data_IF_140469601300
#
_entry.id   IF_140469601300
#
_cell.length_a   1.000
_cell.length_b   1.000
_cell.length_c   1.000
_cell.angle_alpha   90.00
_cell.angle_beta   90.00
_cell.angle_gamma   90.00
#
_symmetry.space_group_name_H-M   'P 1'
#
loop_
_entity.id
_entity.type
_entity.pdbx_description
1 polymer ?
#
# COMPACT_ATOMS: atom_id res chain seq x y z
N UNK A 1 -19.13 -1.41 1.80
CA UNK A 1 -18.52 -1.23 2.81
C UNK A 1 -18.50 -2.53 3.89
N UNK A 2 -18.33 -3.37 3.54
CA UNK A 2 -18.23 -4.72 4.41
C UNK A 2 -17.16 -4.21 5.30
N UNK A 3 -16.21 -3.84 5.30
CA UNK A 3 -14.73 -3.89 6.26
C UNK A 3 -15.03 -3.23 7.36
N UNK A 4 -15.49 -2.25 7.33
CA UNK A 4 -15.50 -1.51 8.43
C UNK A 4 -16.33 -1.90 9.83
N UNK A 5 -17.35 -2.67 9.68
CA UNK A 5 -17.80 -3.26 10.81
C UNK A 5 -16.95 -4.44 11.25
N UNK A 6 -15.54 -5.05 10.82
CA UNK A 6 -15.14 -5.87 11.19
C UNK A 6 -13.72 -5.63 12.00
N UNK A 7 -13.81 -4.01 11.11
CA UNK A 7 -12.68 -3.05 12.01
C UNK A 7 -12.64 -2.78 13.30
N UNK A 8 -13.67 -2.14 13.56
CA UNK A 8 -14.83 -1.81 14.78
C UNK A 8 -14.87 -2.82 15.67
N UNK A 9 -15.19 -3.87 15.60
CA UNK A 9 -15.14 -4.99 16.18
C UNK A 9 -13.35 -5.23 16.93
N UNK A 10 -12.85 -5.70 15.59
CA UNK A 10 -11.81 -6.49 16.16
C UNK A 10 -10.67 -5.10 16.81
N UNK A 11 -10.63 -4.08 16.83
CA UNK A 11 -9.71 -2.72 17.68
C UNK A 11 -10.47 -3.06 19.11
N UNK A 12 -11.44 -3.15 19.50
CA UNK A 12 -11.99 -3.34 21.13
C UNK A 12 -11.56 -4.62 21.36
N UNK A 13 -11.68 -5.59 20.30
CA UNK A 13 -11.25 -7.37 21.08
C UNK A 13 -9.36 -7.43 21.25
N UNK A 14 -8.96 -7.00 20.44
CA UNK A 14 -7.64 -6.57 20.56
C UNK A 14 -7.08 -5.84 21.51
N UNK A 15 -7.43 -4.77 22.34
CA UNK A 15 -7.68 -4.06 22.90
C UNK A 15 -7.34 -4.78 24.58
N UNK A 16 -8.50 -5.71 24.53
CA UNK A 16 -8.96 -6.49 25.70
C UNK A 16 -7.69 -7.32 26.62
N UNK A 17 -6.39 -7.78 25.48
CA UNK A 17 -5.73 -8.94 25.35
C UNK A 17 -4.20 -7.82 26.59
N UNK A 18 -3.94 -8.00 27.40
CA UNK A 18 -3.29 -7.70 28.22
C UNK A 18 -1.71 -7.29 27.74
N UNK A 19 -1.36 -8.53 26.52
CA UNK A 19 -0.11 -8.80 26.53
C UNK A 19 0.00 -8.23 25.06
N UNK A 20 0.72 -7.07 25.71
CA UNK A 20 1.11 -6.01 23.81
C UNK A 20 1.51 -6.83 23.04
N UNK A 21 2.70 -7.85 23.26
CA UNK A 21 3.31 -8.25 22.01
C UNK A 21 2.20 -9.28 21.24
N UNK A 22 1.04 -9.89 21.64
CA UNK A 22 -0.26 -10.21 21.03
C UNK A 22 -0.94 -9.22 20.00
N UNK A 23 -1.22 -8.09 21.06
CA UNK A 23 -1.65 -7.38 20.08
C UNK A 23 -0.95 -6.80 18.81
N UNK A 24 0.30 -6.59 19.34
CA UNK A 24 1.10 -6.41 17.94
C UNK A 24 0.96 -7.70 16.72
N UNK A 25 1.27 -8.44 17.09
CA UNK A 25 1.35 -9.66 16.22
C UNK A 25 -0.03 -10.00 15.55
N UNK A 26 -1.38 -9.35 15.89
CA UNK A 26 -2.55 -9.89 15.42
C UNK A 26 -2.62 -8.52 14.54
N UNK A 27 -2.16 -7.23 15.31
CA UNK A 27 -1.79 -6.07 13.95
C UNK A 27 -1.42 -6.45 12.49
N UNK A 28 0.05 -7.33 12.92
CA UNK A 28 0.85 -7.69 12.03
C UNK A 28 0.39 -8.45 11.00
N UNK A 29 -0.28 -9.61 11.52
CA UNK A 29 -1.17 -10.36 10.94
C UNK A 29 -2.44 -9.95 10.06
N UNK A 30 -3.39 -9.12 10.57
CA UNK A 30 -4.50 -8.30 10.40
C UNK A 30 -3.71 -7.43 8.62
N UNK A 31 -3.12 -6.61 9.28
CA UNK A 31 -2.34 -6.10 7.72
C UNK A 31 -1.68 -6.71 6.68
N UNK A 32 -0.94 -7.80 6.92
CA UNK A 32 -0.70 -9.03 6.18
C UNK A 32 -1.79 -9.18 5.19
N UNK A 33 -2.83 -9.72 6.01
CA UNK A 33 -4.18 -10.41 5.51
C UNK A 33 -4.89 -9.26 4.76
N UNK A 34 -5.19 -8.72 5.02
CA UNK A 34 -5.60 -7.17 4.26
C UNK A 34 -5.35 -6.85 3.21
N UNK A 35 -3.87 -6.40 3.42
CA UNK A 35 -3.33 -5.90 2.29
C UNK A 35 -2.84 -7.18 1.00
N UNK A 36 -2.57 -8.32 1.10
CA UNK A 36 -2.63 -9.67 -0.10
C UNK A 36 -3.89 -9.77 -0.53
N UNK A 37 -5.00 -9.16 0.39
CA UNK A 37 -6.34 -8.88 -0.22
C UNK A 37 -6.69 -7.77 -1.55
N UNK A 38 -5.33 -6.87 -0.99
CA UNK A 38 -6.02 -5.66 -2.24
C UNK A 38 -5.69 -6.07 -3.83
N UNK A 39 -6.81 -6.27 -4.80
CA UNK A 39 -6.58 -6.61 -5.97
C UNK A 39 -5.83 -4.99 -6.53
N UNK A 40 -5.68 -3.94 -6.20
CA UNK A 40 -4.63 -3.27 -6.95
C UNK A 40 -2.66 -3.54 -7.00
N UNK A 41 -2.63 -3.91 -5.54
CA UNK A 41 -1.02 -4.57 -5.14
C UNK A 41 -1.50 -6.05 -5.96
N UNK A 42 -2.09 -6.71 -6.83
CA UNK A 42 -1.53 -7.55 -7.71
C UNK A 42 -1.91 -6.88 -8.93
N UNK A 43 -2.40 -6.05 -9.69
CA UNK A 43 -1.86 -5.16 -10.79
C UNK A 43 -0.79 -4.85 -10.55
N UNK A 44 -0.39 -4.12 -9.61
CA UNK A 44 0.99 -3.48 -9.31
C UNK A 44 1.73 -4.76 -9.29
N UNK A 45 1.73 -5.71 -9.21
CA UNK A 45 3.05 -7.19 -9.06
C UNK A 45 3.23 -7.27 -10.69
N UNK A 46 2.02 -7.25 -11.29
CA UNK A 46 2.39 -7.18 -12.58
C UNK A 46 2.83 -6.62 -13.53
N UNK A 47 2.70 -5.39 -13.09
CA UNK A 47 3.22 -4.37 -13.69
C UNK A 47 5.14 -4.11 -13.95
N UNK A 48 5.61 -5.15 -12.55
CA UNK A 48 6.99 -5.43 -12.51
C UNK A 48 8.05 -6.31 -13.00
N UNK A 49 7.68 -7.14 -13.68
CA UNK A 49 8.36 -8.13 -14.59
C UNK A 49 9.99 -8.75 -14.00
N UNK A 50 10.70 -7.72 -13.28
CA UNK A 50 11.57 -7.73 -13.06
C UNK A 50 11.89 -8.48 -11.37
N UNK A 51 10.73 -8.22 -11.15
CA UNK A 51 10.39 -9.27 -9.39
C UNK A 51 9.32 -10.52 -9.25
N UNK A 52 9.57 -11.73 -9.40
CA UNK A 52 8.45 -12.67 -9.08
C UNK A 52 7.03 -11.95 -8.21
N UNK A 53 5.91 -11.75 -8.50
CA UNK A 53 4.61 -11.37 -8.28
C UNK A 53 4.50 -11.50 -6.55
N UNK A 54 4.61 -12.62 -6.45
CA UNK A 54 4.95 -13.43 -4.92
C UNK A 54 5.20 -12.92 -3.91
N UNK A 55 6.86 -12.69 -4.51
CA UNK A 55 7.62 -12.22 -3.71
C UNK A 55 7.28 -10.65 -3.65
N UNK A 56 6.92 -9.57 -4.66
CA UNK A 56 6.41 -8.41 -4.65
C UNK A 56 5.33 -8.20 -3.50
N UNK A 57 4.15 -8.72 -3.49
CA UNK A 57 3.30 -8.86 -2.95
C UNK A 57 3.65 -9.28 -1.58
N UNK A 58 4.10 -10.48 -1.22
CA UNK A 58 4.72 -10.31 0.50
C UNK A 58 5.35 -9.68 0.75
N UNK A 59 6.64 -8.92 0.24
CA UNK A 59 7.27 -7.14 0.47
C UNK A 59 6.29 -6.28 1.20
N UNK A 60 5.64 -6.25 0.40
CA UNK A 60 4.57 -4.68 0.27
C UNK A 60 3.61 -5.01 1.45
N UNK A 61 3.07 -6.29 1.65
CA UNK A 61 1.97 -6.72 2.62
C UNK A 61 2.71 -6.86 4.19
N UNK A 62 3.97 -7.23 4.02
CA UNK A 62 4.83 -7.01 5.42
C UNK A 62 5.08 -6.02 5.89
N UNK A 63 5.20 -4.99 4.86
CA UNK A 63 5.67 -3.63 5.35
C UNK A 63 4.40 -2.59 5.61
N UNK A 64 3.28 -3.27 5.21
CA UNK A 64 2.23 -2.65 5.84
C UNK A 64 1.75 -3.52 7.16
N UNK A 65 1.40 -4.60 7.43
CA UNK A 65 1.93 -5.20 8.56
C UNK A 65 2.65 -4.92 9.67
N UNK A 66 4.16 -4.51 9.61
CA UNK A 66 4.71 -4.17 10.19
C UNK A 66 4.75 -2.49 10.51
N UNK A 67 3.94 -1.70 9.99
CA UNK A 67 3.68 -0.33 10.03
C UNK A 67 2.61 -0.36 10.75
N UNK A 68 1.58 -1.22 10.12
CA UNK A 68 0.53 -1.16 11.50
C UNK A 68 0.96 -1.87 13.02
N UNK A 69 1.38 -2.40 13.15
CA UNK A 69 2.04 -2.56 14.18
C UNK A 69 3.07 -1.76 15.26
N UNK A 70 3.28 -0.68 14.16
CA UNK A 70 3.98 0.27 14.50
C UNK A 70 3.44 1.24 15.11
N UNK A 71 2.20 1.82 13.98
CA UNK A 71 1.06 3.08 14.30
C UNK A 71 0.26 2.62 15.57
N UNK A 72 0.17 1.16 15.85
CA UNK A 72 -1.04 1.04 16.95
C UNK A 72 0.33 1.03 18.40
N UNK A 73 1.23 0.96 18.20
CA UNK A 73 2.43 0.84 19.23
C UNK A 73 2.39 2.48 19.59
N UNK A 74 2.77 3.19 18.45
CA UNK A 74 2.23 4.71 18.77
C UNK A 74 1.24 5.33 19.36
N UNK A 75 0.42 4.47 18.94
CA UNK A 75 -0.96 4.99 19.48
C UNK A 75 -1.01 4.55 21.11
N UNK A 76 -0.09 3.83 21.76
CA UNK A 76 -0.41 3.20 22.78
C UNK A 76 0.36 3.95 23.71
N UNK A 77 1.38 4.17 23.07
CA UNK A 77 2.42 5.05 23.71
C UNK A 77 2.41 6.17 24.08
N UNK A 78 1.29 7.58 23.01
CA UNK A 78 1.39 8.25 22.49
C UNK A 78 1.93 9.32 21.75
N UNK A 79 3.17 8.65 21.12
CA UNK A 79 3.53 9.33 20.46
C UNK A 79 3.25 10.38 19.35
N UNK A 80 3.72 11.56 19.09
CA UNK A 80 3.37 12.62 18.40
C UNK A 80 3.37 11.51 16.56
N UNK A 81 2.30 12.09 16.23
CA UNK A 81 2.54 11.49 14.90
C UNK A 81 3.18 12.41 13.56
N UNK A 82 3.22 13.98 13.67
CA UNK A 82 4.21 14.65 12.97
C UNK A 82 5.81 13.94 13.16
N UNK A 83 6.10 13.51 14.10
CA UNK A 83 6.92 13.37 14.92
C UNK A 83 8.18 11.77 14.02
N UNK A 84 6.92 11.01 14.17
CA UNK A 84 7.17 9.53 13.34
C UNK A 84 6.97 9.62 11.46
N UNK A 85 5.84 10.64 11.58
CA UNK A 85 5.87 10.95 10.01
C UNK A 85 7.25 11.59 9.52
N UNK A 86 8.10 12.55 10.22
CA UNK A 86 9.15 12.67 9.66
C UNK A 86 10.45 12.15 9.56
N UNK A 87 10.86 11.26 10.94
CA UNK A 87 11.35 10.05 10.56
C UNK A 87 11.41 9.29 9.77
N UNK A 88 10.05 8.65 9.15
CA UNK A 88 10.12 7.86 8.42
C UNK A 88 10.40 8.28 6.97
N UNK A 89 9.83 9.57 6.77
CA UNK A 89 10.00 10.17 5.10
C UNK A 89 11.22 10.45 5.13
N UNK A 90 12.46 10.97 6.19
CA UNK A 90 14.06 11.43 6.08
C UNK A 90 14.59 9.80 5.52
N UNK A 91 13.85 8.79 5.99
CA UNK A 91 14.37 7.30 6.21
C UNK A 91 14.03 7.21 4.15
N UNK A 92 12.90 7.12 4.06
CA UNK A 92 12.43 6.93 2.74
C UNK A 92 13.04 7.38 1.27
N UNK A 93 13.24 9.47 1.82
CA UNK A 93 14.38 9.90 1.26
C UNK A 93 15.80 9.55 1.12
N UNK A 94 16.39 9.30 2.41
CA UNK A 94 17.24 8.78 2.42
C UNK A 94 17.60 7.05 1.43
N UNK A 95 16.84 6.50 1.47
CA UNK A 95 17.12 5.03 1.05
C UNK A 95 16.86 5.21 -0.58
N UNK A 96 15.66 6.39 -1.24
CA UNK A 96 15.64 6.59 -2.24
C UNK A 96 16.91 6.95 -3.07
N UNK A 97 17.82 7.35 -2.48
CA UNK A 97 19.04 7.81 -2.93
C UNK A 97 19.79 6.10 -3.33
N UNK A 98 20.03 5.91 -2.54
CA UNK A 98 20.24 4.08 -2.91
C UNK A 98 19.82 3.23 -3.23
N UNK A 99 18.42 3.54 -3.65
CA UNK A 99 17.50 2.25 -4.54
C UNK A 99 18.08 2.29 -6.29
N UNK A 100 18.02 1.89 -6.78
CA UNK A 100 17.91 1.99 -8.27
C UNK A 100 16.60 2.30 -9.01
N UNK A 101 16.95 3.45 -10.15
CA UNK A 101 15.99 4.40 -10.54
C UNK A 101 15.04 3.88 -11.25
N UNK A 102 14.58 2.52 -11.44
CA UNK A 102 13.16 2.18 -12.01
C UNK A 102 12.59 1.61 -10.97
N UNK A 103 13.36 1.27 -9.55
CA UNK A 103 12.62 0.82 -8.74
C UNK A 103 12.14 1.79 -7.36
N UNK A 104 12.44 2.56 -7.51
CA UNK A 104 12.04 3.83 -6.79
C UNK A 104 10.31 4.66 -7.39
N UNK A 105 10.12 4.31 -8.55
CA UNK A 105 8.97 4.79 -9.15
C UNK A 105 8.44 3.95 -8.30
N UNK A 106 8.20 2.33 -8.41
CA UNK A 106 7.26 1.02 -7.91
C UNK A 106 6.97 1.28 -6.66
N UNK A 107 8.32 1.72 -5.31
CA UNK A 107 8.53 1.82 -4.45
C UNK A 107 7.05 2.37 -3.95
N UNK A 108 7.23 3.99 -4.58
CA UNK A 108 6.37 4.77 -3.90
C UNK A 108 5.16 4.78 -4.53
N UNK A 109 4.58 3.92 -5.78
CA UNK A 109 3.47 4.15 -6.14
C UNK A 109 2.89 2.63 -5.13
N UNK A 110 3.97 1.56 -4.55
CA UNK A 110 3.17 0.90 -3.63
C UNK A 110 2.92 1.12 -2.65
N UNK A 111 3.23 2.39 -1.99
CA UNK A 111 2.25 3.06 -1.08
C UNK A 111 1.21 4.01 -1.61
N UNK A 112 0.90 3.81 -2.73
CA UNK A 112 -0.30 5.01 -3.30
C UNK A 112 -1.57 3.17 -3.06
N UNK A 113 -0.98 2.56 -3.61
CA UNK A 113 -1.46 1.19 -4.15
C UNK A 113 -2.42 0.17 -2.71
N UNK A 114 -1.41 0.06 -1.71
CA UNK A 114 -2.13 -0.14 -0.49
C UNK A 114 -3.18 0.76 0.55
N UNK A 115 -3.34 1.89 -0.39
CA UNK A 115 -4.49 3.33 0.12
C UNK A 115 -5.58 2.86 -0.46
N UNK A 116 -5.63 1.65 -0.90
CA UNK A 116 -7.06 1.04 -1.97
C UNK A 116 -8.23 0.94 -1.19
N UNK A 117 -9.13 0.27 -1.60
CA UNK A 117 -10.75 0.50 -1.46
C UNK A 117 -10.67 -0.45 -0.19
N UNK A 118 -9.98 -1.84 0.12
CA UNK A 118 -10.42 -2.25 0.74
C UNK A 118 -9.67 -2.32 2.60
N UNK A 119 -8.48 -1.58 2.16
CA UNK A 119 -7.51 -1.57 3.58
C UNK A 119 -7.59 -0.30 3.70
N UNK A 120 -7.80 1.13 3.67
CA UNK A 120 -8.20 2.21 4.12
C UNK A 120 -9.33 2.16 5.05
N UNK A 121 -10.95 1.51 4.26
CA UNK A 121 -11.90 1.35 5.50
C UNK A 121 -11.69 0.66 6.86
N UNK A 122 -10.72 -0.03 6.76
CA UNK A 122 -10.57 -1.53 7.53
C UNK A 122 -9.52 -0.84 8.95
N UNK A 123 -7.82 -0.18 8.34
CA UNK A 123 -7.16 0.63 9.45
C UNK A 123 -8.05 1.42 9.37
N UNK A 124 -8.99 2.30 8.99
CA UNK A 124 -9.54 3.52 10.03
C UNK A 124 -10.52 3.12 11.36
N UNK A 125 -10.90 2.14 10.09
CA UNK A 125 -12.30 1.68 11.32
C UNK A 125 -11.37 0.71 12.38
N UNK A 126 -10.08 0.41 12.43
CA UNK A 126 -9.25 -0.69 13.46
C UNK A 126 -9.05 0.56 14.20
N UNK A 127 -9.00 1.51 13.80
CA UNK A 127 -7.92 2.83 14.58
C UNK A 127 -9.38 3.49 15.48
N UNK A 128 -10.60 3.62 14.95
CA UNK A 128 -11.88 4.17 15.91
C UNK A 128 -11.79 3.25 16.85
N UNK A 129 -11.78 1.56 16.30
CA UNK A 129 -12.33 0.75 17.51
C UNK A 129 -11.07 0.33 19.14
N UNK A 130 -9.91 0.96 18.43
CA UNK A 130 -8.95 1.02 19.55
C UNK A 130 -8.94 2.30 20.42
N UNK A 131 -9.23 3.69 19.46
CA UNK A 131 -9.51 4.79 20.18
C UNK A 131 -10.80 5.26 21.18
N UNK A 132 -11.95 3.89 20.90
CA UNK A 132 -13.19 4.11 21.18
C UNK A 132 -12.47 3.51 22.79
N UNK A 133 -11.92 2.33 23.16
CA UNK A 133 -11.71 1.84 24.57
C UNK A 133 -10.58 2.70 24.92
N UNK A 134 -9.82 3.43 24.90
CA UNK A 134 -9.04 4.41 25.11
C UNK A 134 -9.67 5.80 25.52
N UNK A 135 -10.91 6.06 25.73
CA UNK A 135 -12.14 6.91 25.54
C UNK A 135 -11.11 8.15 25.60
N UNK A 136 -9.87 8.14 24.22
CA UNK A 136 -9.74 9.69 23.60
C UNK A 136 -9.89 10.43 22.69
N UNK A 137 -10.25 11.68 22.65
CA UNK A 137 -10.59 12.41 21.94
C UNK A 137 -9.98 12.98 20.82
N UNK A 138 -9.14 12.36 20.46
CA UNK A 138 -8.23 12.15 19.48
C UNK A 138 -8.57 10.94 18.30
N UNK A 139 -9.77 10.40 18.47
CA UNK A 139 -9.86 9.19 17.55
C UNK A 139 -9.81 9.74 16.37
N UNK A 140 -10.35 10.49 15.92
CA UNK A 140 -10.41 10.86 14.16
C UNK A 140 -9.01 10.62 13.40
N UNK A 141 -8.00 11.67 14.47
CA UNK A 141 -6.81 11.82 13.64
C UNK A 141 -5.95 10.56 13.94
N UNK A 142 -5.77 9.85 14.98
CA UNK A 142 -5.39 8.76 15.32
C UNK A 142 -5.58 7.79 14.29
N UNK A 143 -7.04 7.70 13.86
CA UNK A 143 -7.43 7.03 12.57
C UNK A 143 -6.78 6.93 11.66
N UNK A 144 -6.86 8.52 11.25
CA UNK A 144 -6.13 8.87 9.88
C UNK A 144 -4.54 8.54 9.69
N UNK A 145 -4.20 9.04 10.91
CA UNK A 145 -2.63 8.58 11.38
C UNK A 145 -2.12 7.47 11.09
N UNK A 146 -3.18 6.48 11.44
CA UNK A 146 -2.44 5.38 10.92
C UNK A 146 -2.62 4.48 9.48
N UNK A 147 -3.54 5.17 8.44
CA UNK A 147 -3.23 4.73 7.30
C UNK A 147 -2.37 6.05 6.96
N UNK A 148 -1.76 6.89 7.19
CA UNK A 148 -0.60 7.56 6.72
C UNK A 148 0.84 7.01 6.96
N UNK A 149 0.63 6.05 8.21
CA UNK A 149 1.76 5.24 8.73
C UNK A 149 2.14 3.73 7.64
N UNK A 150 1.20 3.69 7.44
CA UNK A 150 0.60 2.22 7.13
C UNK A 150 1.03 2.47 4.92
N UNK A 151 1.11 3.66 4.94
CA UNK A 151 1.46 3.45 3.60
C UNK A 151 2.96 3.74 3.45
N UNK A 152 3.59 4.31 4.18
CA UNK A 152 5.41 4.33 4.01
C UNK A 152 5.61 2.71 4.58
N UNK A 153 5.17 2.01 5.34
CA UNK A 153 5.95 0.45 5.33
C UNK A 153 6.20 -0.08 3.84
N UNK A 154 5.10 -0.03 2.97
CA UNK A 154 5.20 -0.77 1.11
C UNK A 154 6.62 0.06 0.90
N UNK A 155 6.93 1.51 0.72
CA UNK A 155 7.48 1.88 0.30
C UNK A 155 8.84 1.61 1.00
N UNK A 156 9.14 1.38 1.99
CA UNK A 156 10.25 0.88 2.32
C UNK A 156 10.57 -0.30 2.28
N UNK A 157 9.53 -1.31 2.91
CA UNK A 157 9.90 -2.90 1.89
C UNK A 157 9.93 -3.20 0.34
N UNK A 158 9.67 -1.83 -0.07
CA UNK A 158 10.08 -2.33 -1.89
C UNK A 158 11.09 -1.61 -1.99
N UNK A 159 11.83 -0.82 -1.37
CA UNK A 159 12.83 0.05 -1.50
C UNK A 159 14.31 -0.86 -1.21
N UNK A 160 13.64 -1.84 -0.06
CA UNK A 160 14.74 -3.03 0.77
C UNK A 160 15.14 -3.72 -0.42
N UNK A 161 13.67 -4.03 -0.48
CA UNK A 161 13.61 -5.47 -2.16
C UNK A 161 14.89 -5.57 -3.47
N UNK A 162 14.17 -3.72 -3.63
CA UNK A 162 14.81 -3.42 -4.68
C UNK A 162 16.34 -3.26 -4.51
N UNK A 163 17.19 -3.23 -3.79
CA UNK A 163 18.59 -3.03 -3.14
C UNK A 163 19.15 -4.41 -2.82
N UNK A 164 17.88 -5.30 -2.07
CA UNK A 164 18.67 -7.14 -2.45
C UNK A 164 18.45 -7.62 -3.84
N UNK A 165 17.41 -7.40 -4.59
CA UNK A 165 16.96 -8.26 -5.78
C UNK A 165 17.99 -7.61 -7.49
N UNK A 166 18.44 -6.19 -6.37
CA UNK A 166 19.72 -5.83 -7.69
C UNK A 166 19.01 -6.06 -9.33
N UNK A 167 17.69 -5.55 -9.12
CA UNK A 167 17.57 -5.76 -10.77
C UNK A 167 18.32 -5.21 -11.78
N UNK A 168 18.56 -5.85 -13.07
CA UNK A 168 19.08 -5.92 -13.72
C UNK A 168 18.16 -4.43 -14.62
N UNK A 169 18.83 -3.20 -14.59
CA UNK A 169 18.19 -2.12 -15.35
C UNK A 169 16.98 -3.21 -16.53
N UNK A 170 15.88 -2.96 -15.91
CA UNK A 170 14.51 -4.17 -16.72
C UNK A 170 15.20 -2.42 -18.07
N UNK A 171 15.55 -3.75 -19.12
CA UNK A 171 15.46 -2.95 -20.76
C UNK A 171 13.40 -2.85 -20.28
N UNK A 172 12.82 -2.07 -19.64
CA UNK A 172 11.67 -1.18 -20.36
C UNK A 172 12.40 -1.63 -21.86
N UNK A 173 11.49 -2.31 -22.93
CA UNK A 173 11.34 -1.83 -24.10
C UNK A 173 10.36 -1.19 -24.51
N UNK A 174 10.58 -0.14 -24.07
CA UNK A 174 9.58 1.62 -24.14
C UNK A 174 9.45 1.12 -26.13
N UNK A 175 8.01 0.80 -26.34
CA UNK A 175 7.48 0.38 -27.34
C UNK A 175 8.11 1.50 -28.09
N UNK A 176 8.61 1.28 -28.97
CA UNK A 176 9.48 1.98 -29.44
C UNK A 176 8.09 3.22 -30.58
N UNK A 177 8.46 4.25 -29.79
CA UNK A 177 7.24 5.48 -30.23
C UNK A 177 7.50 5.56 -31.62
N UNK A 178 6.54 4.91 -32.35
CA UNK A 178 6.76 4.85 -33.88
C UNK A 178 6.48 6.45 -34.33
N UNK A 179 7.26 6.54 -34.70
CA UNK A 179 7.64 7.98 -35.51
C UNK A 179 6.29 8.32 -36.24
N UNK A 180 5.35 9.13 -35.51
CA UNK A 180 4.32 9.91 -35.55
C UNK A 180 4.66 11.10 -36.59
N UNK A 181 4.58 10.95 -37.90
CA UNK A 181 5.00 11.93 -38.83
C UNK A 181 3.45 12.93 -38.82
N UNK A 182 2.64 12.54 -38.89
CA UNK A 182 1.22 13.47 -38.98
C UNK A 182 -0.01 13.44 -37.85
N UNK A 183 -0.33 13.95 -37.63
CA UNK A 183 -1.74 14.18 -36.74
C UNK A 183 -2.96 13.20 -37.09
N UNK A 184 -2.85 13.27 -38.14
CA UNK A 184 -3.65 12.28 -38.75
C UNK A 184 -3.74 10.65 -37.86
N UNK A 185 -2.10 10.52 -38.60
CA UNK A 185 -1.72 8.70 -38.09
C UNK A 185 -1.75 8.93 -36.38
N UNK A 186 -1.71 9.77 -35.33
CA UNK A 186 -1.39 9.80 -34.29
C UNK A 186 -3.21 9.55 -33.96
N UNK A 187 -4.28 10.33 -34.82
CA UNK A 187 -5.81 9.89 -34.29
C UNK A 187 -5.90 8.69 -34.26
N UNK A 188 -5.18 8.48 -35.92
CA UNK A 188 -5.94 6.79 -36.01
C UNK A 188 -4.92 5.45 -35.19
N UNK A 189 -4.15 5.99 -34.29
CA UNK A 189 -3.17 4.80 -33.71
C UNK A 189 -4.31 5.04 -32.51
N UNK A 190 -4.54 6.39 -31.38
CA UNK A 190 -5.04 6.69 -30.25
C UNK A 190 -6.71 6.13 -30.79
N UNK A 191 -7.34 6.14 -31.57
CA UNK A 191 -8.78 5.78 -31.95
C UNK A 191 -8.67 4.18 -32.37
N UNK A 192 -7.47 3.66 -32.93
CA UNK A 192 -6.90 1.91 -32.65
C UNK A 192 -6.75 1.62 -31.24
N UNK A 193 -5.90 2.02 -30.48
CA UNK A 193 -6.07 1.25 -29.30
C UNK A 193 -7.12 1.45 -28.18
N UNK A 194 -7.49 2.76 -28.12
CA UNK A 194 -8.60 2.80 -27.07
C UNK A 194 -9.76 1.86 -27.14
N UNK A 195 -10.05 1.23 -28.03
CA UNK A 195 -10.98 -0.15 -27.34
C UNK A 195 -10.16 -1.36 -26.50
N UNK A 196 -8.91 -1.40 -27.12
CA UNK A 196 -7.85 -2.22 -26.35
C UNK A 196 -8.00 -2.14 -24.78
N UNK A 197 -7.51 -0.59 -24.72
CA UNK A 197 -7.09 -0.27 -24.07
C UNK A 197 -8.39 -0.09 -22.35
N UNK A 198 -9.15 0.64 -23.25
CA UNK A 198 -10.48 0.27 -22.55
C UNK A 198 -11.35 -1.07 -21.75
N UNK A 199 -10.68 -1.77 -23.09
CA UNK A 199 -11.67 -3.54 -22.59
C UNK A 199 -10.67 -3.89 -21.41
N UNK A 200 -9.06 -3.24 -21.07
CA UNK A 200 -7.79 -3.66 -20.23
C UNK A 200 -8.36 -2.99 -19.18
N UNK A 201 -8.65 -2.01 -19.11
CA UNK A 201 -9.04 -1.07 -17.62
C UNK A 201 -10.31 -1.46 -17.25
N UNK A 202 -11.46 -2.41 -17.82
CA UNK A 202 -12.69 -2.73 -17.25
C UNK A 202 -12.44 -4.00 -16.77
N UNK A 203 -11.77 -4.81 -17.62
CA UNK A 203 -11.12 -6.28 -16.79
C UNK A 203 -10.85 -6.04 -15.32
N UNK A 204 -9.63 -4.94 -15.44
CA UNK A 204 -8.81 -4.73 -14.19
C UNK A 204 -10.01 -4.18 -12.71
N UNK A 205 -10.81 -3.48 -13.28
CA UNK A 205 -11.66 -3.02 -12.72
C UNK A 205 -12.62 -3.86 -12.37
N UNK A 206 -13.36 -4.97 -13.29
CA UNK A 206 -14.26 -5.80 -12.92
C UNK A 206 -14.09 -6.62 -11.24
N UNK A 207 -12.76 -7.02 -10.63
CA UNK A 207 -12.99 -7.66 -9.04
C UNK A 207 -13.62 -6.53 -8.57
N UNK A 208 -13.09 -5.36 -8.27
CA UNK A 208 -13.36 -3.91 -7.45
C UNK A 208 -15.32 -3.96 -7.85
N UNK A 209 -15.55 -3.94 -8.61
CA UNK A 209 -17.14 -4.00 -9.60
C UNK A 209 -18.14 -4.97 -8.46
N UNK A 210 -17.16 -6.20 -8.62
CA UNK A 210 -17.74 -7.73 -7.94
C UNK A 210 -17.31 -7.20 -6.83
N UNK A 211 -16.54 -7.02 -6.06
CA UNK A 211 -16.42 -6.84 -4.51
C UNK A 211 -17.37 -6.01 -3.45
N UNK A 212 -18.40 -5.02 -4.38
CA UNK A 212 -19.02 -4.13 -3.99
C UNK A 212 -20.88 -4.57 -4.37
#
# INVERSE_FOLDING_TARGET
>A
MAMSPIGERVGPAMTKSRKLWVVLLLAFLLGVIITVSEPDLQVLAELVPSVPNETLIFFVAAGVGIFLAVAILRMLFGIALPVMLVIFYLLVFFLAFLVPEGFRAVAFDSGGVTTGPMTVPFIMALGVGISAVRNDRHAADDSFGLVGLCSIGPILAVMVLGMIYHPAEGNYELEAMKNIKDSMELAKQFLGGFPVYLKEMMISLLPIVLAF
#
